data_IF_929667646657
#
_entry.id   IF_929667646657
#
_cell.length_a   1.000
_cell.length_b   1.000
_cell.length_c   1.000
_cell.angle_alpha   90.00
_cell.angle_beta   90.00
_cell.angle_gamma   90.00
#
_symmetry.space_group_name_H-M   'P 1'
#
loop_
_entity.id
_entity.type
_entity.pdbx_description
1 polymer ?
#
# COMPACT_ATOMS: atom_id res chain seq x y z
N UNK A 1 20.61 -4.50 13.30
CA UNK A 1 19.92 -4.30 12.41
C UNK A 1 19.38 -2.80 12.87
N UNK A 2 19.19 -2.04 11.41
CA UNK A 2 19.24 -0.41 12.04
C UNK A 2 17.54 -0.18 12.17
N UNK A 3 16.98 0.84 13.16
CA UNK A 3 15.77 0.62 13.85
C UNK A 3 15.10 1.29 12.88
N UNK A 4 15.30 2.35 11.96
CA UNK A 4 14.69 3.00 10.72
C UNK A 4 14.33 1.56 9.71
N UNK A 5 14.44 0.70 9.59
CA UNK A 5 14.38 -0.95 9.22
C UNK A 5 13.36 -1.50 9.82
N UNK A 6 13.09 -1.73 11.15
CA UNK A 6 12.31 -2.71 12.12
C UNK A 6 11.02 -2.01 12.16
N UNK A 7 11.07 -0.44 12.40
CA UNK A 7 9.78 -0.07 12.80
C UNK A 7 9.02 0.09 11.38
N UNK A 8 9.39 0.53 10.14
CA UNK A 8 8.21 0.34 8.95
C UNK A 8 7.69 -1.03 9.06
N UNK A 9 9.16 -2.24 9.02
CA UNK A 9 8.03 -3.90 9.17
C UNK A 9 7.35 -4.22 9.81
N UNK A 10 7.42 -4.07 11.26
CA UNK A 10 6.18 -4.25 12.28
C UNK A 10 5.37 -3.57 12.08
N UNK A 11 4.85 -2.26 11.26
CA UNK A 11 4.02 -1.32 11.28
C UNK A 11 3.30 -2.07 10.23
N UNK A 12 3.96 -2.25 9.43
CA UNK A 12 3.02 -3.00 7.67
C UNK A 12 2.74 -4.64 8.28
N UNK A 13 3.24 -4.93 9.55
CA UNK A 13 2.98 -6.26 9.70
C UNK A 13 1.41 -6.17 10.49
N UNK A 14 1.58 -5.27 11.36
CA UNK A 14 0.64 -4.98 12.28
C UNK A 14 -0.66 -3.98 12.05
N UNK A 15 -0.85 -3.20 10.54
CA UNK A 15 -1.70 -3.00 9.54
C UNK A 15 -2.02 -4.35 9.00
N UNK A 16 -1.19 -4.64 8.30
CA UNK A 16 -1.73 -6.14 7.56
C UNK A 16 -2.59 -7.44 9.17
N UNK A 17 -2.47 -7.56 10.13
CA UNK A 17 -2.84 -8.31 11.18
C UNK A 17 -4.74 -7.42 11.30
N UNK A 18 -4.28 -6.08 11.13
CA UNK A 18 -5.74 -5.43 11.81
C UNK A 18 -6.45 -5.14 10.35
N UNK A 19 -5.95 -4.70 9.60
CA UNK A 19 -6.79 -4.31 8.12
C UNK A 19 -7.21 -5.98 7.45
N UNK A 20 -6.40 -6.84 7.41
CA UNK A 20 -6.23 -8.13 6.32
C UNK A 20 -7.43 -8.87 6.65
N UNK A 21 -8.12 -8.92 7.72
CA UNK A 21 -8.66 -9.86 7.80
C UNK A 21 -10.19 -9.18 7.33
N UNK A 22 -10.38 -8.33 8.08
CA UNK A 22 -11.66 -7.55 7.15
C UNK A 22 -11.76 -7.75 5.92
N UNK A 23 -10.02 -6.87 4.96
CA UNK A 23 -10.45 -7.24 3.47
C UNK A 23 -10.33 -7.74 2.75
N UNK A 24 -9.73 -9.41 3.70
CA UNK A 24 -9.48 -10.54 2.85
C UNK A 24 -11.64 -11.02 2.62
N UNK A 25 -12.47 -10.73 4.36
CA UNK A 25 -13.89 -11.02 4.34
C UNK A 25 -14.57 -10.35 3.33
N UNK A 26 -14.24 -9.02 3.25
CA UNK A 26 -14.83 -8.06 1.95
C UNK A 26 -14.56 -8.29 0.58
N UNK A 27 -13.71 -9.31 0.49
CA UNK A 27 -13.19 -9.42 -1.07
C UNK A 27 -13.54 -11.21 -1.03
N UNK A 28 -14.03 -11.84 -0.61
CA UNK A 28 -14.10 -12.87 -0.66
C UNK A 28 -14.25 -13.94 -1.82
N UNK A 29 -14.39 -13.42 -2.69
CA UNK A 29 -14.60 -13.62 -4.28
C UNK A 29 -13.35 -13.23 -4.86
N UNK A 30 -12.24 -14.20 -5.39
CA UNK A 30 -11.39 -14.47 -6.29
C UNK A 30 -10.99 -12.96 -7.15
N UNK A 31 -12.05 -13.28 -8.28
CA UNK A 31 -11.91 -12.02 -8.99
C UNK A 31 -12.65 -10.68 -8.46
N UNK A 32 -13.01 -10.75 -7.68
CA UNK A 32 -13.51 -9.58 -7.05
C UNK A 32 -12.26 -9.24 -6.10
N UNK A 33 -11.16 -9.70 -5.66
CA UNK A 33 -9.98 -9.69 -4.60
C UNK A 33 -9.03 -8.89 -5.93
N UNK A 34 -8.99 -9.87 -6.49
CA UNK A 34 -8.01 -8.98 -8.03
C UNK A 34 -8.27 -7.68 -8.39
N UNK A 35 -9.66 -7.54 -8.95
CA UNK A 35 -9.86 -6.32 -9.07
C UNK A 35 -10.48 -4.91 -8.09
N UNK A 36 -10.19 -4.66 -7.11
CA UNK A 36 -10.22 -4.10 -5.80
C UNK A 36 -8.52 -4.31 -5.73
N UNK A 37 -7.72 -5.25 -5.57
CA UNK A 37 -6.34 -5.27 -5.54
C UNK A 37 -5.69 -4.01 -6.74
N UNK A 38 -6.12 -4.59 -7.71
CA UNK A 38 -5.81 -3.65 -9.21
C UNK A 38 -6.01 -2.07 -9.00
N UNK A 39 -7.37 -2.12 -8.76
CA UNK A 39 -7.57 -0.46 -8.52
C UNK A 39 -6.38 0.00 -7.30
N UNK A 40 -6.15 -0.53 -6.10
CA UNK A 40 -5.53 -0.16 -5.11
C UNK A 40 -3.98 0.24 -5.26
N UNK A 41 -3.48 -0.57 -6.53
CA UNK A 41 -1.95 -1.00 -6.74
C UNK A 41 -2.43 0.44 -8.26
N UNK A 42 -2.93 0.99 -9.06
CA UNK A 42 -2.81 2.16 -9.60
C UNK A 42 -3.44 3.26 -8.55
N UNK A 43 -4.03 3.27 -7.62
CA UNK A 43 -3.94 4.58 -6.72
C UNK A 43 -1.96 4.80 -6.09
N UNK A 44 -1.98 3.39 -5.34
CA UNK A 44 -0.42 3.53 -5.23
C UNK A 44 0.67 4.13 -6.49
N UNK A 45 0.69 3.52 -7.00
CA UNK A 45 1.20 3.94 -8.18
C UNK A 45 1.31 5.78 -8.81
N UNK A 46 -0.19 5.97 -8.98
CA UNK A 46 -0.06 7.20 -9.60
C UNK A 46 0.07 8.26 -8.31
N UNK A 47 -0.38 8.15 -6.81
CA UNK A 47 0.57 8.45 -5.82
C UNK A 47 1.76 8.74 -5.81
N UNK A 48 2.60 7.53 -6.15
CA UNK A 48 4.04 7.31 -6.20
C UNK A 48 4.41 8.31 -7.12
N UNK A 49 4.11 8.04 -8.56
CA UNK A 49 4.58 8.99 -9.33
C UNK A 49 4.46 9.87 -9.73
N UNK A 50 3.37 10.93 -9.00
CA UNK A 50 3.15 11.91 -8.44
C UNK A 50 3.63 12.78 -7.59
N UNK A 51 3.94 11.80 -6.57
CA UNK A 51 5.06 12.47 -5.56
C UNK A 51 6.53 12.46 -6.13
N UNK A 52 6.94 11.48 -6.98
CA UNK A 52 8.32 11.55 -7.27
C UNK A 52 8.09 13.15 -8.39
N UNK A 53 7.14 13.11 -9.53
CA UNK A 53 7.13 14.23 -10.43
C UNK A 53 7.08 15.49 -9.44
N UNK A 54 6.38 15.65 -8.57
CA UNK A 54 6.16 16.67 -7.60
C UNK A 54 7.69 17.20 -6.75
N UNK A 55 8.19 16.13 -7.02
CA UNK A 55 10.05 16.23 -6.24
C UNK A 55 10.58 16.41 -7.57
N UNK A 56 10.51 16.06 -8.74
CA UNK A 56 11.52 16.12 -9.32
C UNK A 56 11.45 17.34 -10.31
N UNK A 57 10.43 17.57 -10.25
CA UNK A 57 9.86 19.03 -11.03
C UNK A 57 9.79 20.33 -10.20
N UNK A 58 9.15 20.48 -8.65
CA UNK A 58 9.00 21.70 -8.18
C UNK A 58 9.72 21.40 -6.90
N UNK A 59 10.47 20.18 -6.47
CA UNK A 59 11.40 20.35 -5.66
C UNK A 59 12.75 20.53 -6.01
N UNK A 60 13.73 21.32 -6.27
CA UNK A 60 15.19 21.48 -6.15
C UNK A 60 15.83 20.46 -5.21
#
# INVERSE_FOLDING_TARGET
MKAEIIFPLIYMICLLILVGPRFLDMNSNFRQFLSNLSIWAIIVLAIATGYQGYFYFLGR
#
